data_IF_476827424716
#
_entry.id   IF_476827424716
#
_cell.length_a   1.000
_cell.length_b   1.000
_cell.length_c   1.000
_cell.angle_alpha   90.00
_cell.angle_beta   90.00
_cell.angle_gamma   90.00
#
_symmetry.space_group_name_H-M   'P 1'
#
loop_
_entity.id
_entity.type
_entity.pdbx_description
1 polymer ?
#
# COMPACT_ATOMS: atom_id res chain seq x y z
N UNK A 1 -16.35 -22.55 -15.89
CA UNK A 1 -16.05 -21.45 -15.46
C UNK A 1 -14.89 -21.56 -14.42
N UNK A 2 -13.49 -20.81 -15.17
CA UNK A 2 -12.46 -20.73 -13.74
C UNK A 2 -12.55 -19.30 -13.58
N UNK A 3 -13.13 -18.81 -12.26
CA UNK A 3 -13.39 -17.32 -11.58
C UNK A 3 -11.60 -16.96 -11.84
N UNK A 4 -11.85 -16.11 -12.29
CA UNK A 4 -10.41 -15.03 -12.57
C UNK A 4 -9.78 -14.50 -11.10
N UNK A 5 -9.68 -15.01 -10.45
CA UNK A 5 -8.72 -14.90 -9.03
C UNK A 5 -7.50 -14.15 -10.09
N UNK A 6 -7.49 -12.58 -9.46
CA UNK A 6 -6.52 -11.95 -10.04
C UNK A 6 -5.29 -12.33 -9.20
N UNK A 7 -4.27 -13.29 -9.82
CA UNK A 7 -3.05 -13.70 -9.29
C UNK A 7 -2.34 -13.04 -8.75
N UNK A 8 -2.51 -12.49 -7.62
CA UNK A 8 -1.75 -12.00 -6.52
C UNK A 8 -0.39 -12.44 -6.17
N UNK A 9 0.52 -12.76 -6.22
CA UNK A 9 1.86 -13.39 -5.93
C UNK A 9 2.51 -13.14 -5.02
N UNK A 10 2.16 -11.82 -4.53
CA UNK A 10 2.77 -11.41 -3.00
C UNK A 10 1.55 -10.10 -2.01
N UNK A 11 1.33 -10.21 -0.89
CA UNK A 11 0.64 -9.61 -0.20
C UNK A 11 1.90 -8.99 -0.01
N UNK A 12 1.93 -7.67 0.75
CA UNK A 12 2.30 -6.66 1.67
C UNK A 12 1.35 -5.84 2.22
N UNK A 13 1.60 -5.83 3.84
CA UNK A 13 0.67 -5.18 4.90
C UNK A 13 2.09 -4.48 5.22
N UNK A 14 1.28 -3.35 5.60
CA UNK A 14 2.36 -2.31 6.49
C UNK A 14 1.55 -1.21 7.12
N UNK A 15 1.56 -1.36 8.81
CA UNK A 15 0.71 -0.79 9.15
C UNK A 15 1.63 0.43 9.41
N UNK A 16 0.51 1.65 9.99
CA UNK A 16 0.79 3.14 9.48
C UNK A 16 0.51 3.81 11.04
N UNK A 17 1.44 4.34 11.59
CA UNK A 17 1.13 5.20 12.68
C UNK A 17 1.97 6.59 12.87
N UNK A 18 1.98 7.52 12.87
CA UNK A 18 2.48 8.95 12.64
C UNK A 18 4.00 8.59 11.75
N UNK A 19 3.39 8.35 10.25
CA UNK A 19 4.18 8.19 9.39
C UNK A 19 4.56 9.46 8.72
N UNK A 20 4.28 10.34 8.86
CA UNK A 20 3.94 10.99 7.44
C UNK A 20 5.28 11.66 6.72
N UNK A 21 6.34 11.30 6.97
CA UNK A 21 7.75 12.05 6.99
C UNK A 21 7.99 10.68 5.86
N UNK A 22 7.68 9.71 6.52
CA UNK A 22 8.46 8.28 5.29
C UNK A 22 7.29 7.99 4.58
N UNK A 23 6.33 7.74 4.77
CA UNK A 23 4.72 7.03 4.21
C UNK A 23 5.04 7.34 2.24
N UNK A 24 5.08 8.21 1.86
CA UNK A 24 5.28 8.29 0.81
C UNK A 24 6.50 7.45 -0.02
N UNK A 25 7.11 7.33 0.55
CA UNK A 25 8.69 6.75 0.50
C UNK A 25 8.41 5.47 0.23
N UNK A 26 7.70 4.75 1.50
CA UNK A 26 7.94 3.65 1.60
C UNK A 26 6.72 3.13 0.62
N UNK A 27 5.66 3.67 0.52
CA UNK A 27 4.41 3.26 -0.87
C UNK A 27 5.27 3.27 -2.11
N UNK A 28 6.12 4.18 -2.58
CA UNK A 28 6.68 4.29 -3.41
C UNK A 28 7.73 3.28 -3.81
N UNK A 29 8.75 2.69 -2.93
CA UNK A 29 9.36 1.48 -2.50
C UNK A 29 8.70 0.33 -2.88
N UNK A 30 7.10 -0.11 -2.51
CA UNK A 30 6.72 -1.16 -2.76
C UNK A 30 6.14 -1.09 -4.19
N UNK A 31 5.21 -0.46 -4.54
CA UNK A 31 4.69 -0.49 -5.63
C UNK A 31 5.45 -0.19 -6.82
N UNK A 32 6.71 0.04 -6.72
CA UNK A 32 7.86 0.32 -8.22
C UNK A 32 8.91 -1.03 -8.08
N UNK A 33 8.35 -2.15 -7.59
CA UNK A 33 8.91 -3.14 -7.84
C UNK A 33 8.92 -4.13 -8.97
N UNK A 34 10.05 -4.42 -9.35
CA UNK A 34 10.45 -5.73 -10.32
C UNK A 34 9.43 -6.29 -11.19
N UNK A 35 8.83 -7.27 -9.68
CA UNK A 35 7.86 -8.57 -10.27
C UNK A 35 6.64 -7.63 -10.75
N UNK A 36 6.09 -6.09 -10.97
CA UNK A 36 5.48 -5.79 -11.21
C UNK A 36 4.16 -5.02 -10.70
N UNK A 37 3.40 -4.66 -10.71
CA UNK A 37 2.50 -4.03 -9.27
C UNK A 37 1.25 -4.90 -9.32
N UNK A 38 0.80 -4.98 -11.10
CA UNK A 38 0.03 -6.24 -10.83
C UNK A 38 -0.09 -7.47 -10.03
N UNK A 39 1.14 -7.85 -9.82
CA UNK A 39 1.31 -8.89 -9.22
C UNK A 39 1.43 -8.83 -7.17
N UNK A 40 1.20 -7.69 -6.83
CA UNK A 40 1.29 -6.95 -5.26
C UNK A 40 0.24 -6.32 -5.45
N UNK A 41 -0.20 -7.57 -4.02
CA UNK A 41 -1.48 -6.38 -2.92
C UNK A 41 -0.90 -5.77 -2.09
N UNK A 42 -1.48 -4.77 -1.84
CA UNK A 42 -1.01 -4.15 -1.04
C UNK A 42 -2.12 -3.26 0.22
N UNK A 43 -1.97 -3.76 1.64
CA UNK A 43 -2.57 -3.34 2.29
C UNK A 43 -2.04 -2.13 3.29
N UNK A 44 -2.65 -1.17 3.33
CA UNK A 44 -1.97 0.14 4.24
C UNK A 44 -3.14 -0.03 5.22
N UNK A 45 -2.64 -0.16 6.61
CA UNK A 45 -4.02 -0.17 8.04
C UNK A 45 -3.21 1.29 8.36
N UNK A 46 -3.53 2.11 9.12
CA UNK A 46 -3.70 2.99 9.79
C UNK A 46 -4.24 2.54 10.90
N UNK A 47 -2.73 2.84 12.02
CA UNK A 47 -3.25 2.26 13.27
C UNK A 47 -3.31 4.09 14.36
N UNK A 48 -4.74 4.60 13.88
CA UNK A 48 -5.04 5.63 14.76
C UNK A 48 -3.92 6.94 14.55
N UNK A 49 -3.75 6.94 13.57
CA UNK A 49 -2.56 8.80 13.01
C UNK A 49 -3.77 9.42 13.48
N UNK A 50 -2.64 10.20 14.41
CA UNK A 50 -2.69 11.90 14.75
C UNK A 50 -2.48 12.90 13.90
N UNK A 51 -1.08 12.33 12.82
CA UNK A 51 -0.34 13.27 12.18
C UNK A 51 -1.37 13.48 10.86
N UNK A 52 -0.69 13.72 9.70
CA UNK A 52 -0.94 13.95 8.47
C UNK A 52 -1.17 12.06 7.49
N UNK A 53 -0.72 11.31 8.31
CA UNK A 53 -0.55 9.48 7.51
C UNK A 53 -1.83 9.41 6.84
N UNK A 54 -2.51 9.56 7.59
CA UNK A 54 -4.25 9.27 7.20
C UNK A 54 -4.62 9.83 6.08
N UNK A 55 -4.45 11.25 5.66
CA UNK A 55 -4.40 11.59 4.53
C UNK A 55 -3.66 11.52 3.42
N UNK A 56 -2.55 10.90 3.59
CA UNK A 56 -1.60 10.57 2.79
C UNK A 56 -2.42 8.81 2.44
N UNK A 57 -3.05 8.26 3.03
CA UNK A 57 -3.01 7.17 2.65
C UNK A 57 -4.90 7.36 1.81
N UNK A 58 -5.17 7.93 2.14
CA UNK A 58 -6.45 8.95 1.16
C UNK A 58 -6.19 8.77 0.07
N UNK A 59 -4.98 9.62 -0.17
CA UNK A 59 -4.57 10.46 -1.60
C UNK A 59 -4.39 9.38 -2.06
N UNK A 60 -3.67 8.30 -1.57
CA UNK A 60 -2.09 7.10 -2.57
C UNK A 60 -3.65 6.00 -2.46
N UNK A 61 -4.64 5.55 -1.88
CA UNK A 61 -5.37 4.29 -2.17
C UNK A 61 -6.44 4.59 -3.20
N UNK A 62 -5.90 5.68 -3.58
CA UNK A 62 -7.09 5.56 -4.99
C UNK A 62 -6.39 5.16 -6.30
N UNK A 63 -5.03 4.62 -6.51
CA UNK A 63 -4.07 4.26 -7.65
C UNK A 63 -4.54 2.65 -8.35
#
# INVERSE_FOLDING_TARGET
MESKVSKTKVSVVTPVYNAEKYLRKTIDSVINQTIGFENIEYLLIDDCSTDSSRDILFKEGNV
#
